data_IF_760221818443
#
_entry.id   IF_760221818443
#
_cell.length_a   1.000
_cell.length_b   1.000
_cell.length_c   1.000
_cell.angle_alpha   90.00
_cell.angle_beta   90.00
_cell.angle_gamma   90.00
#
_symmetry.space_group_name_H-M   'P 1'
#
loop_
_entity.id
_entity.type
_entity.pdbx_description
1 polymer ?
#
# COMPACT_ATOMS: atom_id res chain seq x y z
N UNK A 1 -12.78 22.81 -3.17
CA UNK A 1 -11.57 21.69 -2.05
C UNK A 1 -10.46 21.18 -2.98
N UNK A 2 -9.04 21.55 -2.60
CA UNK A 2 -8.32 20.72 -3.61
C UNK A 2 -8.14 19.24 -3.02
N UNK A 3 -7.76 18.44 -4.88
CA UNK A 3 -7.40 16.93 -4.21
C UNK A 3 -6.11 16.81 -3.26
N UNK A 4 -6.33 15.80 -2.13
CA UNK A 4 -5.01 15.38 -1.19
C UNK A 4 -3.85 15.17 -2.14
N UNK A 5 -3.85 14.60 -3.10
CA UNK A 5 -3.30 14.22 -4.36
C UNK A 5 -2.09 15.07 -4.59
N UNK A 6 -1.14 14.39 -4.59
CA UNK A 6 0.49 15.37 -4.99
C UNK A 6 0.85 15.37 -6.56
N UNK A 7 1.67 16.20 -6.98
CA UNK A 7 2.11 16.24 -7.90
C UNK A 7 3.83 15.75 -7.93
N UNK A 8 4.30 15.36 -9.03
CA UNK A 8 5.83 14.87 -8.53
C UNK A 8 6.58 16.02 -7.53
N UNK A 9 6.69 17.42 -8.00
CA UNK A 9 7.56 18.07 -6.98
C UNK A 9 7.36 17.77 -5.60
N UNK A 10 6.09 18.05 -5.04
CA UNK A 10 5.07 17.90 -3.85
C UNK A 10 5.67 16.78 -3.28
N UNK A 11 5.64 15.60 -4.22
CA UNK A 11 6.36 14.22 -3.31
C UNK A 11 7.47 13.99 -3.19
N UNK A 12 8.23 14.54 -4.33
CA UNK A 12 9.37 14.91 -3.67
C UNK A 12 10.22 15.82 -2.97
N UNK A 13 9.80 17.05 -2.99
CA UNK A 13 10.15 17.93 -1.28
C UNK A 13 9.66 17.14 -0.19
N UNK A 14 8.41 16.45 -0.16
CA UNK A 14 7.89 15.24 0.94
C UNK A 14 8.71 14.23 1.43
N UNK A 15 9.33 13.64 0.10
CA UNK A 15 10.20 12.62 0.51
C UNK A 15 11.46 13.21 0.95
N UNK A 16 12.17 13.90 0.49
CA UNK A 16 13.87 14.61 1.25
C UNK A 16 13.18 15.42 2.53
N UNK A 17 12.33 15.53 3.00
CA UNK A 17 11.91 16.30 4.35
C UNK A 17 11.60 14.86 5.33
N UNK A 18 11.37 14.01 4.70
CA UNK A 18 11.05 12.92 5.60
C UNK A 18 12.09 11.99 5.98
N UNK A 19 12.88 11.80 4.37
CA UNK A 19 14.25 11.24 4.65
C UNK A 19 15.38 11.56 5.78
N UNK A 20 15.52 13.21 5.18
CA UNK A 20 15.94 13.61 6.79
C UNK A 20 15.45 13.58 7.86
N UNK A 21 13.89 13.94 8.35
CA UNK A 21 13.82 13.69 9.86
C UNK A 21 14.65 12.20 10.39
N UNK A 22 13.21 11.54 9.70
CA UNK A 22 13.24 10.18 9.94
C UNK A 22 14.85 8.98 10.10
N UNK A 23 15.57 9.45 8.55
CA UNK A 23 16.76 8.32 8.86
C UNK A 23 16.66 7.02 8.27
N UNK A 24 15.79 7.31 7.34
CA UNK A 24 15.13 5.57 7.37
C UNK A 24 16.42 4.51 7.16
N UNK A 25 15.78 2.98 7.37
CA UNK A 25 16.96 2.06 7.31
C UNK A 25 16.26 1.23 6.32
N UNK A 26 14.93 1.41 6.00
CA UNK A 26 13.83 0.88 5.18
C UNK A 26 13.96 0.74 3.56
N UNK A 27 14.07 0.06 2.92
CA UNK A 27 14.26 0.10 1.11
C UNK A 27 13.45 0.97 0.24
N UNK A 28 14.56 2.24 0.07
CA UNK A 28 14.09 3.37 -1.03
C UNK A 28 13.98 2.93 -2.30
N UNK A 29 13.33 2.47 -3.06
CA UNK A 29 13.18 1.51 -4.59
C UNK A 29 12.89 2.95 -5.26
N UNK A 30 14.03 2.47 -6.41
CA UNK A 30 13.92 3.40 -7.86
C UNK A 30 12.40 3.20 -8.83
N UNK A 31 12.16 4.15 -9.04
CA UNK A 31 10.90 4.23 -10.29
C UNK A 31 11.17 3.29 -11.36
N UNK A 32 10.07 2.27 -12.26
CA UNK A 32 10.35 1.62 -13.29
C UNK A 32 11.06 2.44 -14.50
N UNK A 33 11.16 3.86 -14.26
CA UNK A 33 11.95 4.43 -15.45
C UNK A 33 13.29 4.59 -16.01
N UNK A 34 14.09 4.89 -17.14
CA UNK A 34 15.34 4.69 -16.97
C UNK A 34 15.67 6.07 -17.70
N UNK A 35 17.17 6.78 -17.50
CA UNK A 35 18.04 7.25 -18.10
C UNK A 35 17.66 8.95 -16.76
N UNK A 36 17.45 9.51 -17.46
CA UNK A 36 17.36 10.99 -16.60
C UNK A 36 15.69 11.17 -15.68
N UNK A 37 14.69 10.59 -16.38
CA UNK A 37 13.82 10.03 -15.76
C UNK A 37 13.74 8.95 -14.11
N UNK A 38 14.42 8.26 -14.71
CA UNK A 38 14.81 7.37 -13.34
C UNK A 38 15.27 8.30 -12.01
N UNK A 39 14.27 7.85 -10.89
CA UNK A 39 14.45 8.52 -9.57
C UNK A 39 13.79 7.54 -8.41
N UNK A 40 13.63 7.64 -7.46
CA UNK A 40 13.37 7.23 -6.20
C UNK A 40 11.73 7.29 -6.35
N UNK A 41 10.93 6.16 -6.56
CA UNK A 41 9.46 6.26 -6.25
C UNK A 41 9.09 6.52 -5.00
N UNK A 42 9.31 7.81 -5.31
CA UNK A 42 8.52 9.00 -4.38
C UNK A 42 7.66 8.76 -3.00
N UNK A 43 6.71 8.22 -3.55
CA UNK A 43 5.21 7.71 -2.82
C UNK A 43 5.49 6.38 -2.37
N UNK A 44 6.03 5.79 -2.98
CA UNK A 44 6.47 3.92 -2.37
C UNK A 44 7.71 4.22 -0.73
N UNK A 45 8.56 5.01 -1.12
CA UNK A 45 9.83 5.54 -0.01
C UNK A 45 9.35 6.40 1.06
N UNK A 46 8.10 7.29 0.72
CA UNK A 46 7.03 7.69 1.80
C UNK A 46 6.74 6.71 2.59
N UNK A 47 5.88 6.12 1.82
CA UNK A 47 4.49 5.23 2.87
C UNK A 47 6.19 4.04 3.42
N UNK A 48 7.18 3.65 3.00
CA UNK A 48 8.32 2.58 3.75
C UNK A 48 8.09 3.22 4.96
N UNK A 49 9.38 4.78 4.77
CA UNK A 49 9.63 5.46 5.78
C UNK A 49 8.75 5.65 7.22
N UNK A 50 7.54 5.90 7.00
CA UNK A 50 6.19 6.20 7.29
C UNK A 50 5.98 5.03 8.62
N UNK A 51 5.80 3.66 7.74
CA UNK A 51 5.97 2.10 7.98
C UNK A 51 6.87 1.91 9.24
N UNK A 52 8.31 2.28 8.84
CA UNK A 52 9.75 1.82 9.70
C UNK A 52 9.67 2.80 10.88
N UNK A 53 9.20 3.64 10.67
CA UNK A 53 9.09 4.55 11.87
C UNK A 53 8.00 4.47 12.86
N UNK A 54 7.31 3.75 12.55
CA UNK A 54 6.14 3.27 13.36
C UNK A 54 5.60 1.87 13.99
N UNK A 55 6.63 0.94 13.20
CA UNK A 55 6.78 -0.46 13.59
C UNK A 55 7.21 -1.06 14.32
N UNK A 56 7.56 0.24 15.46
CA UNK A 56 8.30 -0.79 16.94
C UNK A 56 9.41 -1.41 16.79
N UNK A 57 9.90 -1.58 15.69
CA UNK A 57 10.70 -2.78 14.82
C UNK A 57 10.56 -4.05 14.40
N UNK A 58 9.62 -3.84 14.94
CA UNK A 58 8.95 -5.32 14.29
C UNK A 58 8.99 -5.42 12.88
N UNK A 59 9.39 -6.48 12.44
CA UNK A 59 9.79 -7.13 10.97
C UNK A 59 8.57 -6.55 9.80
N UNK A 60 8.94 -5.75 8.70
CA UNK A 60 7.83 -5.50 7.77
C UNK A 60 8.36 -5.90 6.59
N UNK A 61 8.20 -6.57 5.45
CA UNK A 61 8.26 -6.84 4.58
C UNK A 61 7.59 -6.12 3.01
N UNK A 62 8.68 -4.80 2.93
CA UNK A 62 8.56 -3.81 1.83
C UNK A 62 8.43 -4.23 0.75
N UNK A 63 9.28 -5.44 -0.04
CA UNK A 63 8.63 -6.14 -1.65
C UNK A 63 8.63 -7.79 -0.93
N UNK A 64 7.67 -8.14 -1.04
CA UNK A 64 7.64 -9.72 -0.49
C UNK A 64 8.06 -10.69 -1.29
N UNK A 65 7.82 -10.33 -2.73
CA UNK A 65 8.53 -10.96 -3.78
C UNK A 65 8.09 -12.53 -3.93
N UNK A 66 7.42 -12.91 -2.86
CA UNK A 66 6.56 -14.26 -3.03
C UNK A 66 4.75 -13.93 -2.57
N UNK A 67 3.83 -15.16 -2.68
CA UNK A 67 2.65 -15.19 -2.72
C UNK A 67 2.63 -15.21 -0.84
N UNK A 68 1.19 -14.08 -0.47
CA UNK A 68 0.85 -14.23 0.78
C UNK A 68 -0.22 -15.23 1.06
N UNK A 69 -0.12 -15.98 2.38
CA UNK A 69 -0.41 -17.33 2.65
C UNK A 69 -1.00 -17.22 4.12
N UNK A 70 -2.28 -17.86 3.86
CA UNK A 70 -2.80 -18.22 5.32
C UNK A 70 -2.83 -19.53 5.57
N UNK A 71 -2.51 -20.13 6.80
CA UNK A 71 -2.30 -20.74 7.34
C UNK A 71 -3.29 -21.49 8.17
N UNK A 72 -3.39 -22.83 8.59
CA UNK A 72 -4.04 -23.49 9.97
C UNK A 72 -2.94 -24.76 10.61
N UNK A 73 -3.02 -24.39 11.45
CA UNK A 73 -1.69 -25.63 12.59
C UNK A 73 -0.38 -25.53 11.38
N UNK A 74 0.00 -24.85 10.49
CA UNK A 74 1.49 -24.95 9.55
C UNK A 74 0.89 -25.35 8.73
N UNK A 75 -0.28 -25.54 8.31
CA UNK A 75 -0.81 -25.79 6.62
C UNK A 75 -1.29 -24.53 5.99
N UNK A 76 -1.03 -24.51 4.79
CA UNK A 76 -1.47 -23.79 4.06
C UNK A 76 -3.43 -23.92 3.43
N UNK A 77 -3.95 -22.85 3.67
CA UNK A 77 -5.30 -22.95 3.74
C UNK A 77 -5.55 -22.19 2.57
N UNK A 78 -5.54 -21.01 2.45
CA UNK A 78 -5.34 -20.26 1.30
C UNK A 78 -4.37 -19.42 0.79
N UNK A 79 -3.81 -18.97 -0.57
CA UNK A 79 -3.06 -18.38 -0.62
C UNK A 79 -3.49 -17.21 -2.00
N UNK A 80 -3.38 -15.79 -1.93
CA UNK A 80 -3.21 -14.71 -3.17
C UNK A 80 -2.81 -15.32 -4.26
N UNK A 81 -3.27 -15.49 -5.24
CA UNK A 81 -2.70 -15.14 -6.58
C UNK A 81 -2.06 -14.30 -7.04
N UNK A 82 -1.58 -13.16 -6.51
CA UNK A 82 -0.81 -12.31 -7.11
C UNK A 82 0.55 -11.75 -5.52
N UNK A 83 1.27 -10.86 -6.03
CA UNK A 83 2.12 -10.38 -4.73
C UNK A 83 1.42 -9.18 -4.97
N UNK A 84 1.82 -8.38 -3.17
CA UNK A 84 1.34 -7.65 -2.83
C UNK A 84 2.57 -6.55 -2.85
N UNK A 85 2.60 -5.03 -2.87
CA UNK A 85 3.91 -4.19 -2.66
C UNK A 85 4.74 -4.57 -1.18
N UNK A 86 3.57 -4.87 -0.16
CA UNK A 86 4.03 -5.21 1.15
C UNK A 86 3.17 -5.73 2.10
N UNK A 87 3.75 -6.03 3.23
CA UNK A 87 3.05 -6.75 4.37
C UNK A 87 4.09 -6.91 5.77
N UNK A 88 2.73 -7.06 6.48
CA UNK A 88 2.92 -6.48 8.22
C UNK A 88 2.55 -7.77 8.94
N UNK A 89 3.48 -8.58 9.69
CA UNK A 89 5.30 -8.39 9.33
C UNK A 89 5.91 -8.94 8.58
N UNK A 90 5.01 -10.30 8.21
CA UNK A 90 5.66 -11.25 7.22
C UNK A 90 3.98 -11.57 6.06
N UNK A 91 4.54 -12.07 4.98
CA UNK A 91 3.28 -12.97 3.91
C UNK A 91 2.69 -14.19 4.54
N UNK A 92 3.06 -14.24 5.55
CA UNK A 92 2.27 -15.72 6.12
C UNK A 92 1.42 -15.45 7.38
N UNK A 93 0.24 -15.61 7.32
CA UNK A 93 -1.04 -14.99 8.04
C UNK A 93 -0.55 -13.67 8.32
N UNK A 94 -0.16 -12.48 7.82
CA UNK A 94 -0.18 -10.97 7.82
C UNK A 94 -1.43 -10.62 8.72
N UNK A 95 -0.96 -9.49 9.53
CA UNK A 95 -1.79 -9.00 10.01
C UNK A 95 -2.47 -7.51 9.07
N UNK A 96 -1.47 -6.97 8.36
CA UNK A 96 -1.72 -5.79 7.20
C UNK A 96 -0.95 -6.82 6.06
N UNK A 97 -1.85 -6.07 4.48
CA UNK A 97 -0.96 -5.86 3.41
C UNK A 97 -1.33 -4.71 2.43
N UNK A 98 -0.39 -4.16 2.13
CA UNK A 98 -0.75 -2.67 0.93
C UNK A 98 -0.26 -2.96 -0.55
N UNK A 99 -1.07 -1.84 -1.15
CA UNK A 99 -0.51 -1.67 -2.34
C UNK A 99 -0.34 -0.49 -2.81
N UNK A 100 0.76 -0.24 -4.21
CA UNK A 100 0.86 1.14 -3.94
C UNK A 100 0.72 1.60 -5.41
N UNK A 101 -0.06 2.38 -5.90
CA UNK A 101 -0.33 3.15 -6.76
C UNK A 101 -0.25 4.23 -7.09
N UNK A 102 1.66 4.53 -7.82
CA UNK A 102 1.98 5.71 -7.97
C UNK A 102 2.27 5.73 -9.40
N UNK A 103 2.19 7.07 -10.19
CA UNK A 103 2.40 7.64 -11.43
C UNK A 103 3.17 8.77 -11.73
N UNK A 104 3.51 9.47 -11.08
CA UNK A 104 3.74 10.60 -11.48
C UNK A 104 4.47 11.49 -13.07
N UNK A 105 5.25 10.07 -13.87
CA UNK A 105 5.86 10.27 -14.72
C UNK A 105 5.25 9.86 -16.11
N UNK A 106 4.07 9.80 -15.82
CA UNK A 106 2.82 9.10 -16.92
C UNK A 106 2.20 9.74 -17.79
N UNK A 107 2.39 10.05 -18.53
CA UNK A 107 1.91 11.14 -19.38
C UNK A 107 -0.11 10.70 -20.10
N UNK A 108 0.04 9.59 -20.18
CA UNK A 108 -1.77 8.79 -20.29
C UNK A 108 -1.95 8.32 -19.75
N UNK A 109 -3.67 7.96 -19.38
CA UNK A 109 -4.95 7.20 -18.80
C UNK A 109 -4.67 6.03 -19.69
N UNK A 110 -3.91 4.86 -19.06
CA UNK A 110 -3.87 3.55 -20.06
C UNK A 110 -3.76 2.23 -19.10
N UNK A 111 -4.12 1.17 -19.83
CA UNK A 111 -4.34 -0.15 -19.08
C UNK A 111 -3.79 -0.15 -17.84
N UNK A 112 -2.23 0.41 -17.57
CA UNK A 112 -1.81 0.24 -16.48
C UNK A 112 -2.61 0.58 -15.16
N UNK A 113 -2.94 1.95 -15.37
CA UNK A 113 -3.56 2.13 -14.17
C UNK A 113 -4.68 1.98 -13.73
N UNK A 114 -5.47 1.33 -15.04
CA UNK A 114 -6.77 0.17 -14.73
C UNK A 114 -6.47 -0.77 -14.13
N UNK A 115 -5.49 -1.40 -14.58
CA UNK A 115 -4.79 -2.89 -14.14
C UNK A 115 -4.26 -3.10 -12.72
N UNK A 116 -4.08 -1.45 -12.06
CA UNK A 116 -3.81 -1.57 -10.65
C UNK A 116 -4.83 -1.49 -9.91
N UNK A 117 -6.45 -0.36 -10.37
CA UNK A 117 -7.11 -1.10 -9.37
C UNK A 117 -8.05 -2.65 -9.45
N UNK A 118 -7.98 -2.74 -10.95
CA UNK A 118 -8.67 -4.36 -11.02
C UNK A 118 -7.74 -5.78 -9.95
N UNK A 119 -6.59 -5.40 -10.36
CA UNK A 119 -5.71 -6.14 -9.40
C UNK A 119 -5.64 -5.61 -7.51
N UNK A 120 -6.38 -4.73 -7.23
CA UNK A 120 -6.73 -4.81 -5.75
C UNK A 120 -7.70 -5.18 -5.91
N UNK A 121 -9.34 -5.51 -6.82
CA UNK A 121 -10.20 -5.80 -7.03
C UNK A 121 -9.70 -6.87 -6.37
N UNK A 122 -9.81 -7.17 -7.07
CA UNK A 122 -9.04 -9.35 -7.63
C UNK A 122 -8.66 -9.94 -5.80
N UNK A 123 -7.08 -9.04 -5.68
CA UNK A 123 -6.35 -9.38 -3.82
C UNK A 123 -7.79 -8.75 -2.94
N UNK A 124 -8.66 -8.47 -3.17
CA UNK A 124 -9.31 -7.75 -2.03
C UNK A 124 -11.07 -8.72 -2.04
N UNK A 125 -11.08 -9.17 -3.41
CA UNK A 125 -12.08 -10.82 -3.43
C UNK A 125 -11.33 -11.73 -2.42
N UNK A 126 -10.32 -12.00 -2.69
CA UNK A 126 -9.33 -13.08 -2.21
C UNK A 126 -9.12 -12.95 -0.61
N UNK A 127 -9.04 -11.44 -0.40
CA UNK A 127 -8.97 -11.49 1.42
C UNK A 127 -10.64 -11.82 2.04
N UNK A 128 -11.19 -11.40 0.93
CA UNK A 128 -12.80 -11.47 1.74
C UNK A 128 -12.94 -12.97 1.82
N UNK A 129 -12.64 -13.97 0.92
CA UNK A 129 -12.59 -15.28 1.37
C UNK A 129 -12.74 -15.48 2.61
N UNK A 130 -10.95 -15.35 2.83
CA UNK A 130 -10.48 -15.32 3.75
C UNK A 130 -10.74 -15.13 5.25
N UNK A 131 -11.45 -13.88 5.28
CA UNK A 131 -11.95 -13.22 6.43
C UNK A 131 -13.09 -13.93 6.48
N UNK A 132 -14.35 -14.01 5.89
CA UNK A 132 -15.60 -14.97 5.72
C UNK A 132 -15.37 -16.32 6.07
N UNK A 133 -14.61 -17.30 5.39
CA UNK A 133 -14.17 -18.44 5.85
C UNK A 133 -13.27 -18.84 6.67
N UNK A 134 -12.32 -17.86 6.88
CA UNK A 134 -11.26 -18.74 7.99
C UNK A 134 -11.62 -17.69 9.33
N UNK A 135 -11.72 -16.44 9.37
CA UNK A 135 -12.45 -15.71 10.47
C UNK A 135 -10.97 -14.79 10.22
N UNK A 136 -10.18 -14.77 9.53
CA UNK A 136 -8.80 -13.89 9.94
C UNK A 136 -9.48 -12.35 9.46
N UNK A 137 -9.13 -11.97 10.40
CA UNK A 137 -9.07 -9.68 9.93
C UNK A 137 -7.89 -9.70 9.77
N UNK A 138 -7.43 -9.16 8.38
CA UNK A 138 -6.75 -8.74 7.80
C UNK A 138 -6.83 -7.43 7.41
N UNK A 139 -5.94 -6.19 7.58
CA UNK A 139 -5.89 -4.74 6.98
C UNK A 139 -5.39 -5.31 5.41
N UNK A 140 -6.26 -4.20 4.89
CA UNK A 140 -5.96 -4.56 3.38
C UNK A 140 -5.96 -2.98 2.61
N UNK A 141 -4.94 -2.41 2.59
CA UNK A 141 -4.74 -1.09 2.23
C UNK A 141 -4.16 -0.66 1.12
N UNK A 142 -4.88 0.48 0.25
CA UNK A 142 -4.82 0.89 -0.82
C UNK A 142 -4.22 2.10 -1.18
N UNK A 143 -3.07 2.45 -0.82
CA UNK A 143 -2.44 3.98 -1.24
C UNK A 143 -1.95 4.66 -2.48
N UNK A 144 -2.71 5.35 -3.15
CA UNK A 144 -2.45 6.08 -4.27
C UNK A 144 -1.95 7.60 -4.33
N UNK A 145 -1.58 8.21 -5.00
CA UNK A 145 -0.89 9.04 -5.50
C UNK A 145 -0.51 9.71 -7.14
N UNK A 146 -0.35 10.46 -7.56
CA UNK A 146 -0.16 11.84 -8.66
C UNK A 146 -1.64 11.89 -8.98
N UNK A 147 -1.92 13.47 -8.70
CA UNK A 147 -3.00 14.57 -9.19
C UNK A 147 -3.08 14.15 -10.28
N UNK A 148 -2.37 14.21 -11.74
CA UNK A 148 -2.97 14.12 -13.25
C UNK A 148 -3.66 13.14 -13.32
N UNK A 149 -2.82 11.98 -12.77
CA UNK A 149 -3.47 10.63 -13.10
C UNK A 149 -4.53 10.13 -12.63
N UNK A 150 -4.81 10.52 -10.91
CA UNK A 150 -6.06 10.53 -10.82
C UNK A 150 -7.11 11.39 -11.00
N UNK A 151 -6.62 12.68 -10.68
CA UNK A 151 -7.66 13.67 -10.23
C UNK A 151 -7.91 14.25 -11.95
N UNK A 152 -6.74 14.02 -12.73
CA UNK A 152 -7.26 14.59 -14.12
C UNK A 152 -7.53 13.98 -14.89
N UNK A 153 -6.66 12.64 -15.29
CA UNK A 153 -7.49 12.01 -16.57
C UNK A 153 -8.18 10.60 -15.43
N UNK A 154 -8.32 10.18 -13.97
CA UNK A 154 -9.18 8.84 -13.84
C UNK A 154 -9.90 9.18 -12.91
N UNK A 155 -10.79 10.65 -13.05
CA UNK A 155 -11.63 10.22 -11.91
C UNK A 155 -12.75 8.93 -11.46
N UNK A 156 -13.29 8.79 -13.10
CA UNK A 156 -14.00 7.44 -13.15
C UNK A 156 -13.93 6.45 -11.78
N UNK A 157 -12.51 5.91 -12.26
CA UNK A 157 -11.66 5.49 -11.23
C UNK A 157 -11.67 5.50 -9.52
N UNK A 158 -11.47 6.50 -9.30
CA UNK A 158 -11.80 7.04 -8.09
C UNK A 158 -12.88 6.56 -7.40
N UNK A 159 -14.00 6.63 -8.43
CA UNK A 159 -15.26 6.28 -8.08
C UNK A 159 -15.43 4.81 -7.69
N UNK A 160 -15.07 4.18 -8.41
CA UNK A 160 -14.33 2.61 -8.37
C UNK A 160 -13.54 2.03 -7.14
N UNK A 161 -12.35 2.67 -6.61
CA UNK A 161 -12.05 3.30 -5.66
C UNK A 161 -12.97 3.09 -4.29
N UNK A 162 -13.97 3.90 -4.42
CA UNK A 162 -14.70 4.31 -3.34
C UNK A 162 -16.03 3.37 -3.27
N UNK A 163 -16.27 2.77 -4.50
CA UNK A 163 -17.21 1.72 -4.65
C UNK A 163 -16.25 0.41 -3.85
N UNK A 164 -15.16 -0.36 -4.24
CA UNK A 164 -13.91 -1.33 -3.37
C UNK A 164 -14.46 -1.04 -1.63
N UNK A 165 -14.40 -0.15 -1.37
CA UNK A 165 -14.26 0.45 -0.31
C UNK A 165 -15.70 0.12 0.27
N UNK A 166 -16.84 0.58 -0.36
CA UNK A 166 -18.29 0.22 0.52
C UNK A 166 -18.24 -1.17 0.10
N UNK A 167 -17.28 -1.85 -0.26
CA UNK A 167 -18.03 -3.66 -0.77
C UNK A 167 -17.27 -4.22 0.06
N UNK A 168 -15.88 -3.34 1.01
CA UNK A 168 -14.97 -3.94 1.71
C UNK A 168 -14.11 -5.10 1.45
N UNK A 169 -13.26 -4.46 -0.08
CA UNK A 169 -12.78 -5.31 -0.89
C UNK A 169 -11.20 -4.80 -0.12
N UNK A 170 -11.20 -3.57 0.04
CA UNK A 170 -9.95 -3.17 0.70
C UNK A 170 -10.66 -2.66 2.38
N UNK A 171 -10.05 -2.03 3.40
CA UNK A 171 -10.26 -1.73 4.40
C UNK A 171 -10.40 -0.60 4.40
N UNK A 172 -9.07 -0.12 3.47
CA UNK A 172 -8.75 1.40 3.87
C UNK A 172 -8.47 1.96 2.37
N UNK A 173 -8.52 3.39 2.04
CA UNK A 173 -7.75 3.69 0.71
C UNK A 173 -7.01 4.90 1.23
N UNK A 174 -5.57 5.39 0.80
CA UNK A 174 -5.38 6.67 1.37
C UNK A 174 -4.95 7.65 0.39
N UNK A 175 -5.25 8.64 0.30
CA UNK A 175 -4.93 9.43 -0.68
C UNK A 175 -3.77 10.44 -0.63
N UNK A 176 -2.59 10.24 -1.75
CA UNK A 176 -1.36 11.37 -1.50
C UNK A 176 -0.82 11.75 0.02
N UNK A 177 -0.73 12.70 0.14
CA UNK A 177 -0.83 13.82 1.77
C UNK A 177 -1.46 13.00 3.08
N UNK A 178 -2.30 12.78 2.83
CA UNK A 178 -3.33 11.78 3.99
C UNK A 178 -1.98 10.79 4.45
N UNK A 179 -1.47 9.98 3.21
CA UNK A 179 -0.35 8.86 3.91
C UNK A 179 0.67 9.54 5.19
N UNK A 180 0.84 10.44 5.58
CA UNK A 180 1.79 11.22 6.61
C UNK A 180 0.74 11.17 8.15
N UNK A 181 0.16 11.48 7.81
CA UNK A 181 -1.37 10.96 9.15
C UNK A 181 -1.93 10.11 9.38
N UNK A 182 -2.40 9.24 8.09
CA UNK A 182 -2.84 7.94 8.53
C UNK A 182 -2.03 7.10 8.54
N UNK A 183 -1.31 6.38 7.83
CA UNK A 183 0.14 5.40 8.06
C UNK A 183 0.21 5.11 9.30
N UNK A 184 1.44 6.35 9.93
CA UNK A 184 1.47 5.76 10.96
C UNK A 184 0.43 5.63 12.15
N UNK A 185 -0.76 5.65 12.09
CA UNK A 185 -1.96 5.54 12.78
C UNK A 185 -2.19 3.82 12.81
N UNK A 186 -2.10 3.54 11.62
CA UNK A 186 -2.95 2.18 10.80
C UNK A 186 -1.57 1.23 11.54
N UNK A 187 -0.40 1.59 11.55
CA UNK A 187 0.82 0.68 11.59
C UNK A 187 0.94 0.46 13.60
N UNK A 188 0.54 1.98 14.26
CA UNK A 188 0.18 1.78 15.40
C UNK A 188 -0.85 0.53 15.83
N UNK A 189 -1.81 0.13 15.35
CA UNK A 189 -3.17 -0.34 15.38
C UNK A 189 -2.23 -2.16 14.71
N UNK A 190 -1.50 -2.00 14.05
CA UNK A 190 -1.05 -3.21 13.62
C UNK A 190 -0.03 -3.83 14.40
N UNK A 191 0.40 -3.01 14.80
CA UNK A 191 1.88 -3.58 16.59
C UNK A 191 1.09 -3.74 17.61
N UNK A 192 0.19 -3.25 17.56
CA UNK A 192 -1.29 -3.25 19.18
C UNK A 192 -1.71 -4.73 18.36
N UNK A 193 -2.33 -4.84 17.24
CA UNK A 193 -2.66 -6.40 17.20
C UNK A 193 -1.78 -7.74 17.12
N UNK A 194 -0.41 -7.24 16.25
CA UNK A 194 0.46 -8.11 16.80
C UNK A 194 1.47 -8.54 18.53
N UNK A 195 1.26 -7.54 18.84
CA UNK A 195 1.23 -7.64 20.60
C UNK A 195 0.46 -8.37 21.05
N UNK A 196 -0.90 -8.66 20.83
CA UNK A 196 -1.95 -9.52 20.81
C UNK A 196 -1.83 -10.91 20.52
N UNK A 197 -1.46 -11.23 18.96
CA UNK A 197 -1.33 -12.62 19.03
C UNK A 197 0.11 -13.42 19.23
N UNK A 198 0.55 -12.45 19.74
CA UNK A 198 1.92 -13.02 20.50
C UNK A 198 1.95 -14.01 22.08
N UNK A 199 0.49 -13.12 22.57
CA UNK A 199 0.92 -13.26 23.89
C UNK A 199 0.15 -14.27 24.07
#
# INVERSE_FOLDING_TARGET
MEPNLQNLAQARDLYTKLKAELKPTCPEPLNKQKGEKQAPAYFTSIINMLIEANSKGYDCNYDPKELSAFTHDNFPIRSLSRRVDGSFPNVINPIALWEIKEYYYTTTFGSRVADGVYETQLDGYELKEVREHLGKKIHHCLMIDDHNTWWGMGKSYLCRICDMLHMGLVTEVIFGKEVVTRVPLLVKEWTKQFDAEIK
#
